data_IF_201951464554
#
_entry.id   IF_201951464554
#
_cell.length_a   1.000
_cell.length_b   1.000
_cell.length_c   1.000
_cell.angle_alpha   90.00
_cell.angle_beta   90.00
_cell.angle_gamma   90.00
#
_symmetry.space_group_name_H-M   'P 1'
#
loop_
_entity.id
_entity.type
_entity.pdbx_description
1 polymer ?
#
# COMPACT_ATOMS: atom_id res chain seq x y z
N UNK A 1 -6.49 -23.20 7.30
CA UNK A 1 -6.95 -22.47 7.34
C UNK A 1 -7.24 -21.62 6.07
N UNK A 2 -8.24 -21.27 5.36
CA UNK A 2 -8.29 -20.52 4.17
C UNK A 2 -8.18 -18.90 4.46
N UNK A 3 -6.82 -18.85 4.27
CA UNK A 3 -6.70 -17.31 4.78
C UNK A 3 -6.86 -16.48 2.96
N UNK A 4 -8.21 -15.86 3.49
CA UNK A 4 -8.55 -14.99 2.39
C UNK A 4 -8.24 -13.75 2.27
N UNK A 5 -6.57 -13.57 1.78
CA UNK A 5 -6.09 -12.26 1.85
C UNK A 5 -5.89 -11.80 0.15
N UNK A 6 -7.20 -11.58 0.41
CA UNK A 6 -7.16 -10.19 -0.98
C UNK A 6 -7.70 -8.65 -0.05
N UNK A 7 -6.92 -7.46 -0.22
CA UNK A 7 -7.20 -6.91 0.16
C UNK A 7 -7.84 -6.27 -1.24
N UNK A 8 -9.25 -5.80 -1.16
CA UNK A 8 -10.39 -5.80 -2.03
C UNK A 8 -9.96 -3.91 -2.33
N UNK A 9 -9.73 -3.70 -3.40
CA UNK A 9 -10.33 -2.56 -4.17
C UNK A 9 -10.95 -1.71 -2.74
N UNK A 10 -11.94 -1.59 -2.39
CA UNK A 10 -13.05 -1.13 -1.65
C UNK A 10 -12.56 -1.18 0.09
N UNK A 11 -11.47 -1.77 0.44
CA UNK A 11 -11.01 -2.23 1.96
C UNK A 11 -10.06 -0.73 2.15
N UNK A 12 -10.67 -0.24 3.27
CA UNK A 12 -9.96 0.95 3.78
C UNK A 12 -8.30 0.75 3.90
N UNK A 13 -7.68 1.94 3.87
CA UNK A 13 -6.11 1.67 4.25
C UNK A 13 -5.79 1.21 5.07
N UNK A 14 -4.72 -0.27 5.73
CA UNK A 14 -4.59 -0.41 7.02
C UNK A 14 -4.15 0.20 7.94
N UNK A 15 -4.26 0.28 9.10
CA UNK A 15 -3.47 1.25 10.39
C UNK A 15 -2.28 0.81 10.49
N UNK A 16 -2.29 -0.35 10.75
CA UNK A 16 -0.76 -1.43 10.49
C UNK A 16 -0.38 -2.66 9.79
N UNK A 17 0.76 -1.94 9.11
CA UNK A 17 1.16 -2.41 8.07
C UNK A 17 1.54 -3.94 8.02
N UNK A 18 2.39 -4.11 9.41
CA UNK A 18 2.88 -5.04 10.18
C UNK A 18 2.38 -6.54 10.03
N UNK A 19 0.82 -6.43 10.03
CA UNK A 19 0.28 -7.55 9.82
C UNK A 19 -0.03 -8.42 8.79
N UNK A 20 0.12 -7.48 7.66
CA UNK A 20 -0.11 -7.92 6.25
C UNK A 20 1.37 -8.84 5.99
N UNK A 21 1.03 -10.04 5.32
CA UNK A 21 1.51 -10.70 4.07
C UNK A 21 2.41 -9.89 3.12
N UNK A 22 3.32 -10.44 2.55
CA UNK A 22 4.59 -10.16 1.75
C UNK A 22 3.50 -9.56 0.25
N UNK A 23 2.42 -10.30 -0.08
CA UNK A 23 1.69 -10.15 -1.03
C UNK A 23 1.11 -9.31 -1.13
N UNK A 24 0.25 -9.15 0.42
CA UNK A 24 -0.83 -8.21 0.42
C UNK A 24 -0.08 -6.61 0.74
N UNK A 25 0.87 -6.84 1.16
CA UNK A 25 1.82 -5.46 1.17
C UNK A 25 2.25 -5.08 -0.28
N UNK A 26 2.54 -5.70 -1.24
CA UNK A 26 3.14 -5.59 -2.90
C UNK A 26 1.64 -5.28 -3.34
N UNK A 27 0.69 -5.72 -3.30
CA UNK A 27 -1.01 -5.39 -3.53
C UNK A 27 -1.25 -3.60 -3.12
N UNK A 28 -0.67 -3.87 -1.95
CA UNK A 28 -1.29 -2.22 -1.44
C UNK A 28 -0.28 -1.22 -1.79
N UNK A 29 0.82 -1.28 -2.60
CA UNK A 29 2.08 -0.35 -2.86
C UNK A 29 1.91 -0.41 -3.99
N UNK A 30 0.93 -1.40 -4.98
CA UNK A 30 0.83 -1.21 -6.80
C UNK A 30 -0.46 -0.31 -6.73
N UNK A 31 -1.12 -0.33 -5.64
CA UNK A 31 -2.86 0.51 -5.38
C UNK A 31 -1.93 2.13 -5.60
N UNK A 32 -1.14 1.83 -4.14
CA UNK A 32 -0.95 3.17 -3.96
C UNK A 32 -0.53 4.10 -5.21
N UNK A 33 0.26 3.32 -5.94
CA UNK A 33 0.66 4.32 -7.08
C UNK A 33 0.00 4.26 -8.15
N UNK A 34 -0.77 3.27 -8.19
CA UNK A 34 -1.88 3.70 -9.22
C UNK A 34 -2.82 4.94 -9.31
N UNK A 35 -3.36 5.08 -7.77
CA UNK A 35 -4.05 5.96 -7.27
C UNK A 35 -3.17 7.35 -7.18
N UNK A 36 -1.77 7.36 -7.08
CA UNK A 36 -1.14 8.38 -6.95
C UNK A 36 -0.66 8.77 -8.37
N UNK A 37 -0.74 7.94 -9.50
CA UNK A 37 -0.75 8.19 -10.95
C UNK A 37 -2.33 8.46 -11.46
N UNK A 38 -3.49 8.46 -10.64
CA UNK A 38 -4.69 8.68 -11.30
C UNK A 38 -5.00 9.95 -11.24
N UNK A 39 -4.32 10.14 -9.41
CA UNK A 39 -4.46 11.82 -9.02
C UNK A 39 -3.86 12.91 -9.85
N UNK A 40 -2.30 12.15 -10.15
CA UNK A 40 -1.88 13.34 -11.27
C UNK A 40 -2.18 13.07 -12.58
N UNK A 41 -2.84 12.43 -12.82
CA UNK A 41 -3.08 12.97 -14.26
C UNK A 41 -4.52 13.88 -14.08
N UNK A 42 -5.39 13.98 -13.06
CA UNK A 42 -6.36 14.75 -12.72
C UNK A 42 -5.83 15.98 -12.05
N UNK A 43 -4.50 16.27 -11.79
CA UNK A 43 -4.58 17.27 -10.90
C UNK A 43 -2.75 17.37 -10.52
N UNK A 44 -2.64 17.73 -8.72
CA UNK A 44 -2.06 17.67 -7.98
C UNK A 44 -2.51 15.96 -7.14
N UNK A 45 -1.49 15.59 -6.41
CA UNK A 45 -1.68 14.48 -5.75
C UNK A 45 -2.46 15.03 -4.35
N UNK A 46 -3.51 14.50 -3.77
CA UNK A 46 -3.64 13.98 -2.52
C UNK A 46 -2.55 14.17 -1.58
N UNK A 47 -2.19 15.00 -0.62
CA UNK A 47 -1.12 14.34 0.61
C UNK A 47 -1.19 12.99 1.21
N UNK A 48 -2.33 12.47 1.29
CA UNK A 48 -2.65 11.65 2.35
C UNK A 48 -2.18 10.10 1.07
N UNK A 49 -2.47 10.48 -0.06
CA UNK A 49 -1.67 9.03 -1.23
C UNK A 49 -0.15 9.15 -1.09
N UNK A 50 -0.02 10.23 -1.01
CA UNK A 50 1.41 10.11 -0.71
C UNK A 50 2.28 9.43 0.03
N UNK A 51 1.37 10.06 1.83
CA UNK A 51 1.93 9.71 2.64
C UNK A 51 1.31 7.98 3.02
N UNK A 52 0.57 7.27 2.19
CA UNK A 52 0.53 5.89 1.84
C UNK A 52 1.41 5.37 1.66
N UNK A 53 1.65 5.76 0.21
CA UNK A 53 2.52 5.22 -0.42
C UNK A 53 4.29 5.29 0.29
N UNK A 54 4.70 6.39 1.07
CA UNK A 54 5.59 6.35 2.01
C UNK A 54 5.69 5.07 2.99
N UNK A 55 4.09 5.19 3.91
CA UNK A 55 4.69 4.33 4.88
C UNK A 55 4.78 2.80 4.15
N UNK A 56 4.45 2.44 2.90
CA UNK A 56 4.21 1.13 2.41
C UNK A 56 5.93 1.02 2.00
N UNK A 57 6.20 1.87 0.91
CA UNK A 57 7.58 1.66 0.97
C UNK A 57 8.92 1.63 1.93
N UNK A 58 8.31 2.50 3.14
CA UNK A 58 8.90 2.26 4.38
C UNK A 58 9.18 0.70 5.59
N UNK A 59 7.74 -0.08 5.04
CA UNK A 59 7.62 -1.29 5.62
C UNK A 59 8.06 -2.57 4.52
N UNK A 60 8.49 -2.06 3.43
CA UNK A 60 8.87 -2.86 2.23
C UNK A 60 10.17 -2.96 2.57
N UNK A 61 11.03 -1.53 2.36
CA UNK A 61 12.26 -1.51 2.57
C UNK A 61 12.71 -2.05 4.00
N UNK A 62 12.38 -2.19 5.05
CA UNK A 62 12.18 -2.44 6.69
C UNK A 62 12.37 -4.16 6.53
N UNK A 63 11.23 -4.84 5.75
CA UNK A 63 11.67 -5.79 5.15
C UNK A 63 12.98 -6.86 4.68
N UNK A 64 12.94 -5.73 3.54
CA UNK A 64 14.22 -6.24 2.78
C UNK A 64 15.71 -5.76 3.75
N UNK A 65 15.65 -5.29 4.91
CA UNK A 65 16.93 -4.97 5.49
C UNK A 65 16.79 -6.69 7.01
N UNK A 66 15.95 -6.97 7.04
CA UNK A 66 15.71 -8.24 7.49
C UNK A 66 15.81 -9.70 7.10
N UNK A 67 15.55 -9.61 5.82
CA UNK A 67 15.92 -10.60 5.40
C UNK A 67 17.55 -11.37 4.93
#
# INVERSE_FOLDING_TARGET
>A
METNHKISPEDPFPEDLTVLDDTELEVLNSRAHRELEAEYATGFPEPETEARLEEVNLELNRREQQG
#
